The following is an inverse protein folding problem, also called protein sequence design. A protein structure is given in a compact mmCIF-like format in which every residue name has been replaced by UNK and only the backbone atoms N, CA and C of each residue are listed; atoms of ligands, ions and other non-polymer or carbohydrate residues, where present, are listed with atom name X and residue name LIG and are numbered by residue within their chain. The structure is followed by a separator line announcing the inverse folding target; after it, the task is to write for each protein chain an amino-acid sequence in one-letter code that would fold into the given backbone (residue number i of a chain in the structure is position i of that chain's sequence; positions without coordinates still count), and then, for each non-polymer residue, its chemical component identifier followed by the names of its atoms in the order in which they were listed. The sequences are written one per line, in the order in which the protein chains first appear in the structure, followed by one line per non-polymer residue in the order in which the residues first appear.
data_IF_922086625623
#
_entry.id   IF_922086625623
#
_cell.length_a   1.000
_cell.length_b   1.000
_cell.length_c   1.000
_cell.angle_alpha   90.00
_cell.angle_beta   90.00
_cell.angle_gamma   90.00
#
_symmetry.space_group_name_H-M   'P 1'
#
loop_
_entity.id
_entity.type
_entity.pdbx_description
1 polymer ?
#
# COMPACT_ATOMS: atom_id res chain seq x y z
N UNK A 1 -30.24 -38.28 3.37
CA UNK A 1 -30.73 -38.75 4.87
C UNK A 1 -29.49 -39.94 5.57
N UNK A 2 -27.83 -39.09 6.30
CA UNK A 2 -27.08 -40.19 6.63
C UNK A 2 -27.32 -40.48 8.40
N UNK A 3 -27.73 -41.90 8.18
CA UNK A 3 -28.19 -42.44 9.20
C UNK A 3 -26.96 -43.01 9.39
N UNK A 4 -26.26 -42.74 11.01
CA UNK A 4 -25.01 -43.86 11.31
C UNK A 4 -25.59 -45.39 12.08
N UNK A 5 -24.93 -46.24 11.53
CA UNK A 5 -25.24 -47.46 11.85
C UNK A 5 -23.80 -48.06 12.45
N UNK A 6 -24.05 -49.17 12.98
CA UNK A 6 -22.75 -49.77 13.72
C UNK A 6 -22.23 -50.88 12.56
N UNK A 7 -22.14 -50.57 11.54
CA UNK A 7 -21.43 -51.66 10.56
C UNK A 7 -21.25 -50.84 9.42
N UNK A 8 -20.84 -49.33 9.75
CA UNK A 8 -19.74 -48.46 9.20
C UNK A 8 -18.04 -49.36 8.70
N UNK A 9 -17.66 -50.29 8.07
CA UNK A 9 -16.76 -51.05 7.97
C UNK A 9 -16.14 -50.11 7.67
N UNK A 10 -14.48 -50.18 8.07
CA UNK A 10 -13.50 -49.35 7.47
C UNK A 10 -13.23 -49.18 5.82
N UNK A 11 -14.04 -50.41 5.50
CA UNK A 11 -14.48 -50.58 3.64
C UNK A 11 -15.14 -49.38 3.37
N UNK A 12 -15.59 -49.23 3.96
CA UNK A 12 -16.59 -48.04 3.67
C UNK A 12 -16.20 -46.40 3.71
N UNK A 13 -14.94 -46.67 4.53
CA UNK A 13 -14.77 -45.25 4.76
C UNK A 13 -13.32 -45.06 3.92
N UNK A 14 -12.62 -46.37 3.30
CA UNK A 14 -12.07 -46.54 2.28
C UNK A 14 -11.95 -46.50 0.91
N UNK A 15 -13.50 -46.24 0.78
CA UNK A 15 -14.31 -46.58 -0.43
C UNK A 15 -14.68 -45.03 -0.62
N UNK A 16 -14.96 -43.76 0.31
CA UNK A 16 -15.02 -42.72 0.25
C UNK A 16 -14.62 -42.12 -0.29
N UNK A 17 -13.36 -42.53 -0.70
CA UNK A 17 -12.09 -41.73 -1.28
C UNK A 17 -10.89 -40.91 -0.86
N UNK A 18 -11.20 -40.66 0.60
CA UNK A 18 -10.67 -39.49 1.54
C UNK A 18 -9.51 -38.88 1.16
N UNK A 19 -9.01 -40.13 0.17
CA UNK A 19 -7.93 -39.58 -0.53
C UNK A 19 -7.66 -38.49 -1.72
N UNK A 20 -8.57 -38.54 -2.54
CA UNK A 20 -9.33 -37.41 -3.26
C UNK A 20 -9.48 -35.97 -2.51
N UNK A 21 -9.96 -36.48 -1.23
CA UNK A 21 -10.85 -34.97 -0.38
C UNK A 21 -9.66 -34.43 0.05
N UNK A 22 -8.46 -34.82 0.39
CA UNK A 22 -7.22 -34.51 1.25
C UNK A 22 -6.98 -33.55 0.12
N UNK A 23 -6.40 -33.56 -1.13
CA UNK A 23 -5.89 -32.44 -2.01
C UNK A 23 -6.98 -31.18 -2.26
N UNK A 24 -8.28 -31.44 -2.48
CA UNK A 24 -9.08 -30.41 -2.58
C UNK A 24 -9.28 -29.53 -1.31
N UNK A 25 -8.85 -30.35 -0.41
CA UNK A 25 -8.73 -29.42 1.29
C UNK A 25 -7.89 -28.76 1.43
N UNK A 26 -6.85 -29.64 1.22
CA UNK A 26 -5.13 -29.16 1.70
C UNK A 26 -5.26 -27.97 0.17
N UNK A 27 -5.74 -27.51 -1.01
CA UNK A 27 -5.86 -26.39 -1.79
C UNK A 27 -6.61 -25.70 -1.30
N UNK A 28 -7.95 -25.80 -0.77
CA UNK A 28 -8.63 -24.86 -0.02
C UNK A 28 -7.87 -24.34 0.95
N UNK A 29 -7.18 -25.22 1.89
CA UNK A 29 -6.52 -24.50 3.10
C UNK A 29 -5.64 -23.29 2.94
N UNK A 30 -4.91 -23.95 1.82
CA UNK A 30 -3.78 -23.35 0.92
C UNK A 30 -4.75 -21.80 0.34
N UNK A 31 -5.42 -21.75 -0.12
CA UNK A 31 -6.00 -20.28 -1.13
C UNK A 31 -6.54 -19.59 0.20
N UNK A 32 -7.35 -20.02 1.22
CA UNK A 32 -7.47 -19.68 2.41
C UNK A 32 -6.36 -18.83 3.34
N UNK A 33 -4.68 -19.50 3.25
CA UNK A 33 -3.85 -19.04 4.17
C UNK A 33 -3.73 -18.34 3.43
N UNK A 34 -3.17 -17.73 2.03
CA UNK A 34 -3.08 -17.12 1.40
C UNK A 34 -3.89 -15.82 0.96
N UNK A 35 -4.78 -15.69 0.85
CA UNK A 35 -6.04 -14.78 1.22
C UNK A 35 -5.90 -14.28 2.38
N UNK A 36 -6.05 -15.23 3.44
CA UNK A 36 -5.80 -13.95 4.88
C UNK A 36 -4.41 -13.46 5.03
N UNK A 37 -3.17 -13.80 4.06
CA UNK A 37 -2.29 -12.96 4.13
C UNK A 37 -2.30 -11.69 3.25
N UNK A 38 -3.14 -11.68 1.89
CA UNK A 38 -3.57 -10.48 1.45
C UNK A 38 -4.43 -9.65 2.16
N UNK A 39 -5.16 -10.00 2.44
CA UNK A 39 -6.15 -9.58 4.03
C UNK A 39 -5.34 -8.78 5.32
N UNK A 40 -4.14 -8.97 5.91
CA UNK A 40 -3.25 -8.78 6.56
C UNK A 40 -2.20 -7.18 5.84
N UNK A 41 -2.00 -7.64 5.15
CA UNK A 41 -1.09 -6.68 4.13
C UNK A 41 -2.08 -5.67 3.80
N UNK A 42 -3.25 -6.00 3.44
CA UNK A 42 -3.91 -4.50 3.14
C UNK A 42 -4.70 -3.77 4.58
N UNK A 43 -4.69 -4.41 5.34
CA UNK A 43 -5.25 -3.83 6.78
C UNK A 43 -4.04 -2.77 7.12
N UNK A 44 -2.53 -3.86 7.01
CA UNK A 44 -1.44 -2.80 7.71
C UNK A 44 -1.28 -1.60 6.71
N UNK A 45 -1.05 -1.38 5.17
CA UNK A 45 -1.17 -0.37 4.94
C UNK A 45 -1.76 0.33 4.90
N UNK A 46 -3.79 0.10 4.89
CA UNK A 46 -4.33 1.21 5.86
C UNK A 46 -3.77 1.50 6.92
N UNK A 47 -3.59 0.83 8.35
CA UNK A 47 -3.41 1.44 9.87
C UNK A 47 -1.83 2.35 9.25
N UNK A 48 -1.36 2.06 8.15
CA UNK A 48 0.39 2.76 7.67
C UNK A 48 -0.18 4.53 7.78
N UNK A 49 -0.79 4.30 6.62
CA UNK A 49 -1.85 5.60 5.77
C UNK A 49 -2.45 6.14 6.93
N UNK A 50 -3.22 5.66 7.51
CA UNK A 50 -3.99 6.56 9.07
C UNK A 50 -3.24 7.35 9.27
N UNK A 51 -1.97 6.53 9.87
CA UNK A 51 -0.91 7.27 11.27
C UNK A 51 -0.20 8.02 10.71
N UNK A 52 0.42 8.02 9.44
CA UNK A 52 1.24 8.62 8.47
C UNK A 52 0.89 10.25 8.69
N UNK A 53 2.03 11.11 9.20
CA UNK A 53 2.05 12.76 9.06
C UNK A 53 2.88 13.42 8.61
N UNK A 54 2.78 14.15 7.58
CA UNK A 54 3.49 15.00 6.89
C UNK A 54 4.17 15.98 8.03
N UNK A 55 5.05 16.35 8.01
CA UNK A 55 5.77 17.30 8.91
C UNK A 55 6.36 18.82 8.09
N UNK A 56 5.59 19.93 9.17
CA UNK A 56 6.48 21.20 8.15
C UNK A 56 7.01 22.17 9.13
N UNK A 57 8.04 22.43 8.74
CA UNK A 57 9.03 23.53 9.29
C UNK A 57 8.84 25.55 8.63
N UNK A 58 9.16 26.18 9.31
CA UNK A 58 9.18 27.53 9.49
C UNK A 58 10.22 27.50 8.70
N UNK A 59 9.94 28.41 7.10
CA UNK A 59 10.82 28.99 6.52
C UNK A 59 11.47 30.52 6.22
N UNK A 60 12.67 30.05 7.16
CA UNK A 60 13.30 31.84 8.13
C UNK A 60 11.89 32.30 8.04
N UNK A 61 12.34 33.70 7.78
CA UNK A 61 11.71 34.89 8.44
C UNK A 61 10.10 35.06 7.62
N UNK A 62 10.08 33.85 6.13
CA UNK A 62 9.18 34.59 5.50
C UNK A 62 7.75 34.37 5.84
N UNK A 63 7.69 33.44 7.29
CA UNK A 63 6.32 33.17 7.41
C UNK A 63 5.10 32.12 6.86
N UNK A 64 5.82 31.40 5.88
CA UNK A 64 5.53 30.19 5.33
C UNK A 64 6.10 29.19 5.60
N UNK A 65 5.27 28.12 6.14
CA UNK A 65 5.42 26.92 6.20
C UNK A 65 5.86 26.23 4.98
N UNK A 66 7.34 24.96 4.88
CA UNK A 66 7.14 24.30 4.02
C UNK A 66 7.44 22.67 4.79
N UNK A 67 7.05 21.86 3.53
CA UNK A 67 7.19 20.48 3.87
C UNK A 67 8.51 19.98 4.20
N UNK A 68 8.96 19.19 5.97
CA UNK A 68 10.08 18.87 5.74
C UNK A 68 10.52 17.44 4.97
N UNK A 69 11.42 17.43 4.77
CA UNK A 69 11.87 16.09 3.47
C UNK A 69 10.91 14.45 4.16
N UNK A 70 10.11 14.15 3.50
CA UNK A 70 8.80 13.75 3.56
C UNK A 70 9.50 11.64 3.13
N UNK A 71 10.63 12.03 3.81
CA UNK A 71 11.74 10.47 3.52
C UNK A 71 11.03 9.52 3.75
N UNK A 72 10.53 9.60 4.96
CA UNK A 72 9.76 8.39 5.52
C UNK A 72 8.31 8.05 4.91
N UNK A 73 7.60 8.74 4.08
CA UNK A 73 6.39 9.07 3.55
C UNK A 73 7.27 8.08 2.26
N UNK A 74 8.05 8.70 1.73
CA UNK A 74 8.24 7.95 0.39
C UNK A 74 8.49 6.51 0.01
N UNK A 75 9.22 6.33 1.40
CA UNK A 75 9.80 4.90 1.71
C UNK A 75 8.84 3.87 1.97
N UNK A 76 7.57 4.42 2.70
CA UNK A 76 6.42 3.73 2.76
C UNK A 76 5.85 3.82 1.47
N UNK A 77 5.82 4.54 0.95
CA UNK A 77 5.18 4.97 -0.21
C UNK A 77 5.87 3.46 -1.37
N UNK A 78 7.17 3.56 -1.53
CA UNK A 78 8.03 2.32 -2.38
C UNK A 78 7.59 1.32 -1.39
N UNK A 79 7.60 0.24 -0.55
CA UNK A 79 7.27 -0.56 0.06
C UNK A 79 5.97 -1.12 -0.01
N UNK A 80 5.04 -0.07 -0.07
CA UNK A 80 3.60 -0.51 -0.18
C UNK A 80 3.47 -1.11 -1.76
N UNK A 81 3.92 0.14 -2.57
CA UNK A 81 3.74 -0.53 -4.23
C UNK A 81 4.47 -1.79 -4.75
N UNK A 82 5.36 -2.36 -4.16
CA UNK A 82 5.69 -3.10 -4.37
C UNK A 82 5.53 -4.50 -3.64
N UNK A 83 4.70 -4.14 -2.42
CA UNK A 83 3.73 -5.15 -1.70
C UNK A 83 2.67 -5.28 -2.77
N UNK A 84 2.09 -4.06 -3.28
CA UNK A 84 0.61 -4.37 -4.32
C UNK A 84 0.65 -5.30 -5.07
N UNK A 85 2.46 -4.79 -6.09
CA UNK A 85 2.66 -5.49 -7.14
C UNK A 85 2.80 -7.41 -6.56
N UNK A 86 2.71 -7.42 -5.72
CA UNK A 86 3.38 -8.84 -5.10
C UNK A 86 2.38 -9.67 -5.32
N UNK A 87 1.41 -8.75 -4.30
CA UNK A 87 -0.11 -9.32 -4.24
C UNK A 87 -0.91 -9.83 -5.47
N UNK A 88 -0.86 -8.68 -6.24
CA UNK A 88 -1.40 -8.97 -8.18
C UNK A 88 -0.86 -9.76 -8.95
N UNK A 89 0.17 -10.55 -8.30
CA UNK A 89 1.13 -11.70 -9.49
C UNK A 89 0.55 -12.71 -8.64
N UNK A 90 -0.30 -12.87 -7.14
CA UNK A 90 -0.70 -14.08 -6.55
C UNK A 90 -1.62 -14.40 -7.38
N UNK A 91 -2.19 -15.73 -7.59
CA UNK A 91 -2.99 -16.29 -8.29
C UNK A 91 -4.40 -15.93 -7.56
N UNK A 92 -4.30 -16.21 -5.84
CA UNK A 92 -5.79 -15.84 -5.15
C UNK A 92 -6.00 -14.45 -4.79
N UNK A 93 -5.76 -13.58 -6.05
CA UNK A 93 -6.20 -12.15 -5.54
C UNK A 93 -7.46 -12.10 -6.47
N UNK A 94 -7.88 -12.86 -6.94
CA UNK A 94 -9.20 -12.59 -6.92
C UNK A 94 -10.84 -11.74 -6.35
N UNK A 95 -10.73 -12.04 -4.93
CA UNK A 95 -11.58 -11.55 -4.55
C UNK A 95 -11.09 -10.13 -3.77
N UNK A 96 -9.48 -9.95 -4.19
CA UNK A 96 -8.99 -8.80 -3.23
C UNK A 96 -8.63 -7.49 -4.63
N UNK A 97 -9.04 -8.12 -5.80
CA UNK A 97 -8.32 -7.52 -7.00
C UNK A 97 -9.10 -6.05 -7.16
N UNK A 98 -9.87 -5.63 -6.89
CA UNK A 98 -10.69 -4.20 -6.73
C UNK A 98 -10.15 -3.25 -5.51
N UNK A 99 -10.01 -4.12 -4.27
CA UNK A 99 -8.90 -3.40 -3.49
C UNK A 99 -7.90 -2.84 -3.30
N UNK A 100 -6.72 -3.63 -4.36
CA UNK A 100 -5.55 -3.68 -4.66
C UNK A 100 -5.62 -2.91 -5.41
N UNK A 101 -6.65 -2.38 -6.12
CA UNK A 101 -6.82 -1.64 -7.80
C UNK A 101 -6.53 -0.53 -6.92
N UNK A 102 -7.63 -0.38 -6.31
CA UNK A 102 -7.84 1.02 -5.42
C UNK A 102 -6.83 1.21 -4.97
N UNK A 103 -6.28 0.70 -4.17
CA UNK A 103 -4.99 0.91 -3.08
C UNK A 103 -4.20 1.37 -4.18
N UNK A 104 -3.42 0.95 -5.06
CA UNK A 104 -2.85 1.31 -6.10
C UNK A 104 -3.08 2.67 -6.92
N UNK A 105 -3.71 2.75 -7.21
CA UNK A 105 -4.77 4.01 -7.77
C UNK A 105 -4.39 5.19 -6.43
N UNK A 106 -4.63 5.06 -5.27
CA UNK A 106 -4.53 6.47 -4.33
C UNK A 106 -3.03 5.93 -3.50
N UNK A 107 -2.25 5.35 -3.79
CA UNK A 107 -0.70 5.37 -3.95
C UNK A 107 -0.30 6.31 -4.84
N UNK A 108 -0.44 6.06 -6.06
CA UNK A 108 -0.36 6.83 -7.20
C UNK A 108 -0.13 7.76 -7.55
N UNK A 109 -1.97 8.54 -6.77
CA UNK A 109 -2.40 9.77 -6.78
C UNK A 109 -1.22 10.21 -5.64
N UNK A 110 -1.14 9.92 -4.57
CA UNK A 110 -0.12 10.56 -3.95
C UNK A 110 1.43 10.54 -4.04
N UNK A 111 1.71 9.44 -4.58
CA UNK A 111 3.08 10.29 -4.92
C UNK A 111 3.24 11.18 -5.93
N UNK A 112 2.32 11.34 -7.09
CA UNK A 112 2.19 11.98 -8.18
C UNK A 112 2.03 13.71 -7.19
N UNK A 113 1.07 14.36 -6.26
CA UNK A 113 0.75 15.15 -5.63
C UNK A 113 2.20 15.75 -5.05
N UNK A 114 2.82 14.31 -4.07
CA UNK A 114 3.71 14.81 -3.10
C UNK A 114 5.17 15.08 -4.18
N UNK A 115 5.45 14.52 -5.33
CA UNK A 115 6.43 15.08 -6.26
C UNK A 115 6.19 16.27 -6.73
N UNK A 116 5.03 16.56 -6.92
CA UNK A 116 4.46 17.71 -7.71
C UNK A 116 4.96 19.30 -6.50
N UNK A 117 4.44 18.84 -5.14
CA UNK A 117 4.72 19.22 -3.72
C UNK A 117 6.06 19.72 -4.11
N UNK A 118 6.92 18.59 -4.01
CA UNK A 118 7.96 18.94 -3.44
C UNK A 118 9.22 19.95 -4.66
N UNK A 119 8.67 19.87 -5.74
CA UNK A 119 8.86 20.27 -7.04
C UNK A 119 8.56 21.66 -7.08
N UNK A 120 7.54 21.96 -6.38
CA UNK A 120 7.20 23.38 -6.48
C UNK A 120 7.59 24.27 -5.47
N UNK A 121 7.89 23.77 -4.56
CA UNK A 121 8.70 24.01 -3.26
C UNK A 121 9.98 24.44 -3.39
N UNK A 122 10.56 23.64 -4.01
CA UNK A 122 12.05 23.24 -4.41
C UNK A 122 11.96 24.72 -5.03
N UNK A 123 11.12 25.08 -6.04
CA UNK A 123 11.75 26.14 -7.20
C UNK A 123 10.81 27.17 -6.45
N UNK A 124 10.11 26.83 -5.55
CA UNK A 124 9.36 28.46 -4.68
C UNK A 124 11.02 29.03 -3.99
N UNK A 125 11.80 28.07 -3.24
CA UNK A 125 12.49 28.48 -1.85
C UNK A 125 13.61 28.67 -3.02
N UNK A 126 14.42 28.12 -4.16
CA UNK A 126 15.44 28.62 -5.19
C UNK A 126 14.96 30.38 -5.65
N UNK A 127 13.56 30.63 -5.94
CA UNK A 127 13.48 31.82 -6.29
C UNK A 127 13.07 32.77 -4.92
N UNK A 128 12.82 32.36 -3.94
CA UNK A 128 12.62 33.39 -2.54
C UNK A 128 14.16 33.71 -2.13
N UNK A 129 15.10 32.75 -2.41
CA UNK A 129 16.52 32.79 -2.14
C UNK A 129 16.80 33.68 -3.12
N UNK A 130 16.85 34.07 -4.21
CA UNK A 130 17.33 34.88 -5.62
C UNK A 130 16.69 36.04 -5.06
N UNK A 131 15.14 36.33 -5.04
CA UNK A 131 14.53 37.34 -4.61
C UNK A 131 15.29 38.23 -3.06
N UNK A 132 15.52 37.39 -2.45
CA UNK A 132 15.73 38.32 -0.97
C UNK A 132 17.19 38.28 -0.21
N UNK A 133 18.29 37.48 -1.30
CA UNK A 133 19.18 37.73 -1.07
C UNK A 133 20.11 38.85 -2.45
N UNK A 134 19.94 39.03 -3.25
CA UNK A 134 19.97 40.31 -4.02
C UNK A 134 18.77 41.54 -4.41
N UNK A 135 18.91 42.71 -3.53
CA UNK A 135 18.76 43.58 -3.68
C UNK A 135 18.71 44.16 -5.09
N UNK A 136 19.88 44.15 -5.63
CA UNK A 136 20.18 44.99 -7.17
C UNK A 136 19.29 43.91 -8.27
N UNK A 137 19.02 42.19 -8.17
CA UNK A 137 18.06 42.05 -8.93
C UNK A 137 16.76 42.60 -8.79
N UNK A 138 16.23 43.32 -7.50
CA UNK A 138 14.78 43.38 -7.54
C UNK A 138 14.48 44.97 -8.04
N UNK A 139 15.70 45.23 -8.32
CA UNK A 139 15.81 47.02 -8.70
C UNK A 139 15.88 46.75 -10.18
N UNK A 140 16.26 45.47 -10.93
CA UNK A 140 16.64 45.38 -12.38
C UNK A 140 15.54 44.70 -12.98
N UNK A 141 14.74 43.78 -12.53
CA UNK A 141 13.37 43.65 -12.41
C UNK A 141 12.39 44.61 -12.45
N UNK A 142 11.34 44.75 -13.45
CA UNK A 142 10.09 45.51 -13.63
C UNK A 142 9.22 45.48 -12.95
#
# INVERSE_FOLDING_TARGET
SFAMDDKMALQQLLELQLQNYVDSVADTVEQARMELKIDRELMRIDSVWMSLQLEYEPFKQTGVHVLRPPDSVIEALDEHEVALQNMMANRYMGFFETQIASWKSKLASMRAVLEDWIEVQRQWCSLEAIFISSEDIREQLP
#
